data_IF_951986525004
#
_entry.id   IF_951986525004
#
_cell.length_a   1.000
_cell.length_b   1.000
_cell.length_c   1.000
_cell.angle_alpha   90.00
_cell.angle_beta   90.00
_cell.angle_gamma   90.00
#
_symmetry.space_group_name_H-M   'P 1'
#
loop_
_entity.id
_entity.type
_entity.pdbx_description
1 polymer ?
#
# COMPACT_ATOMS: atom_id res chain seq x y z
N UNK A 1 67.25 -21.46 -14.39
CA UNK A 1 66.83 -19.94 -13.34
C UNK A 1 65.13 -19.61 -13.85
N UNK A 2 64.26 -19.75 -13.14
CA UNK A 2 62.84 -19.79 -13.08
C UNK A 2 62.08 -18.82 -13.60
N UNK A 3 61.87 -18.77 -14.88
CA UNK A 3 60.71 -17.15 -15.63
C UNK A 3 59.74 -18.11 -16.27
N UNK A 4 59.19 -19.14 -16.19
CA UNK A 4 58.10 -19.99 -16.86
C UNK A 4 57.20 -20.45 -15.75
N UNK A 5 57.20 -20.92 -14.85
CA UNK A 5 56.07 -21.57 -13.91
C UNK A 5 55.10 -19.94 -13.26
N UNK A 6 55.64 -18.80 -13.03
CA UNK A 6 54.78 -17.81 -12.55
C UNK A 6 53.62 -17.14 -13.69
N UNK A 7 53.70 -17.03 -15.02
CA UNK A 7 52.43 -17.28 -15.74
C UNK A 7 51.86 -17.73 -16.24
N UNK A 8 51.58 -19.02 -15.68
CA UNK A 8 50.59 -20.23 -15.56
C UNK A 8 49.56 -20.04 -13.95
N UNK A 9 50.45 -19.68 -12.79
CA UNK A 9 49.32 -19.95 -12.02
C UNK A 9 48.74 -18.85 -11.86
N UNK A 10 49.19 -17.32 -12.11
CA UNK A 10 47.93 -16.06 -12.44
C UNK A 10 46.90 -16.21 -13.06
N UNK A 11 46.79 -16.81 -14.17
CA UNK A 11 45.90 -17.38 -14.78
C UNK A 11 44.63 -18.27 -14.43
N UNK A 12 45.14 -18.64 -13.57
CA UNK A 12 44.21 -20.28 -12.68
C UNK A 12 44.08 -19.28 -11.53
N UNK A 13 44.09 -18.36 -10.77
CA UNK A 13 43.72 -17.13 -9.88
C UNK A 13 42.36 -16.53 -10.21
N UNK A 14 42.89 -16.43 -11.89
CA UNK A 14 41.76 -15.41 -12.22
C UNK A 14 40.45 -15.98 -12.35
N UNK A 15 40.48 -17.23 -12.81
CA UNK A 15 39.22 -17.96 -13.73
C UNK A 15 38.47 -18.87 -12.01
N UNK A 16 39.16 -18.54 -10.87
CA UNK A 16 38.53 -19.08 -9.59
C UNK A 16 37.58 -17.92 -9.08
N UNK A 17 37.60 -16.37 -9.69
CA UNK A 17 36.98 -15.72 -8.92
C UNK A 17 35.73 -15.14 -9.91
N UNK A 18 35.57 -15.82 -10.99
CA UNK A 18 34.58 -15.60 -12.14
C UNK A 18 33.36 -16.13 -11.76
N UNK A 19 33.12 -16.79 -10.46
CA UNK A 19 31.72 -17.64 -10.26
C UNK A 19 30.70 -16.55 -9.36
N UNK A 20 30.72 -15.14 -9.85
CA UNK A 20 29.70 -14.31 -9.75
C UNK A 20 28.70 -14.63 -10.34
N UNK A 21 27.97 -15.82 -10.15
CA UNK A 21 26.36 -15.66 -11.17
C UNK A 21 25.24 -14.69 -10.51
N UNK A 22 25.87 -13.58 -11.28
CA UNK A 22 24.85 -12.71 -11.87
C UNK A 22 23.16 -13.12 -11.33
N UNK A 23 22.95 -13.30 -10.18
CA UNK A 23 21.44 -13.28 -9.96
C UNK A 23 20.71 -12.06 -10.67
N UNK A 24 20.54 -12.06 -12.23
CA UNK A 24 19.92 -11.31 -12.81
C UNK A 24 18.52 -11.81 -12.16
N UNK A 25 17.53 -11.12 -11.02
CA UNK A 25 16.24 -10.49 -10.92
C UNK A 25 15.97 -10.33 -11.86
N UNK A 26 15.18 -11.26 -12.85
CA UNK A 26 14.14 -11.13 -13.40
C UNK A 26 13.16 -10.25 -12.76
N UNK A 27 13.48 -9.33 -12.90
CA UNK A 27 12.19 -8.56 -12.04
C UNK A 27 10.78 -8.50 -13.15
N UNK A 28 10.09 -10.16 -13.06
CA UNK A 28 9.43 -10.30 -13.32
C UNK A 28 8.27 -8.74 -13.24
N UNK A 29 7.79 -8.37 -14.44
CA UNK A 29 7.29 -6.85 -15.17
C UNK A 29 6.36 -6.83 -13.77
N UNK A 30 6.91 -5.83 -13.26
CA UNK A 30 5.96 -5.46 -12.10
C UNK A 30 5.10 -4.45 -12.52
N UNK A 31 4.15 -5.00 -12.58
CA UNK A 31 3.13 -4.33 -12.82
C UNK A 31 2.80 -3.48 -12.10
N UNK A 32 3.09 -1.66 -12.27
CA UNK A 32 3.33 -0.94 -11.38
C UNK A 32 1.98 0.24 -11.34
N UNK A 33 1.79 -1.03 -10.46
CA UNK A 33 0.14 -0.36 -9.40
C UNK A 33 0.72 0.78 -8.49
N UNK A 34 -0.01 1.95 -8.97
CA UNK A 34 0.20 3.21 -7.75
C UNK A 34 -1.02 2.59 -6.47
N UNK A 35 -0.70 2.23 -5.83
CA UNK A 35 -1.57 2.42 -4.54
C UNK A 35 -1.31 3.33 -3.15
N UNK A 36 -2.65 3.75 -2.83
CA UNK A 36 -2.57 4.81 -1.40
C UNK A 36 -3.69 4.08 -0.63
N UNK A 37 -3.35 3.82 0.24
CA UNK A 37 -4.04 3.65 1.70
C UNK A 37 -4.13 4.27 2.92
N UNK A 38 -5.56 4.72 3.36
CA UNK A 38 -5.33 5.29 4.46
C UNK A 38 -6.23 4.62 5.72
N UNK A 39 -5.67 4.36 6.77
CA UNK A 39 -5.89 3.99 7.67
C UNK A 39 -7.06 4.89 8.52
N UNK A 40 -7.78 3.92 8.67
CA UNK A 40 -8.74 4.58 10.07
C UNK A 40 -8.92 3.98 11.21
N UNK A 41 -8.59 4.58 12.56
CA UNK A 41 -8.58 4.09 13.73
C UNK A 41 -10.11 4.63 14.62
N UNK A 42 -10.58 4.04 15.87
CA UNK A 42 -11.50 3.92 16.33
C UNK A 42 -11.48 5.44 16.91
N UNK A 43 -10.14 5.96 17.11
CA UNK A 43 -9.82 7.23 17.48
C UNK A 43 -9.66 8.42 16.51
N UNK A 44 -9.72 8.02 15.05
CA UNK A 44 -9.31 8.93 13.87
C UNK A 44 -10.42 10.36 14.12
N UNK A 45 -9.94 11.36 14.15
CA UNK A 45 -11.10 12.29 13.44
C UNK A 45 -11.51 13.27 12.58
N UNK A 46 -12.94 13.65 12.75
CA UNK A 46 -13.64 14.38 11.08
C UNK A 46 -11.83 15.15 10.37
N UNK A 47 -11.15 15.97 11.31
CA UNK A 47 -10.26 16.57 10.60
C UNK A 47 -9.21 15.52 9.99
N UNK A 48 -8.48 14.47 10.46
CA UNK A 48 -7.27 13.73 10.17
C UNK A 48 -8.20 12.99 9.05
N UNK A 49 -9.13 13.03 8.63
CA UNK A 49 -9.82 11.92 7.36
C UNK A 49 -9.77 12.80 6.47
N UNK A 50 -10.47 13.51 6.49
CA UNK A 50 -10.49 15.49 6.04
C UNK A 50 -9.12 16.09 5.08
N UNK A 51 -8.13 15.75 6.13
CA UNK A 51 -6.60 16.16 5.12
C UNK A 51 -6.49 14.97 4.33
N UNK A 52 -6.38 13.75 5.40
CA UNK A 52 -6.15 12.46 4.36
C UNK A 52 -6.85 12.42 2.88
N UNK A 53 -8.23 12.69 3.19
CA UNK A 53 -8.75 12.44 1.67
C UNK A 53 -8.05 13.27 0.42
N UNK A 54 -7.52 14.42 0.63
CA UNK A 54 -6.95 15.58 -0.63
C UNK A 54 -6.28 14.25 -1.32
N UNK A 55 -5.52 13.83 -0.39
CA UNK A 55 -4.81 12.87 -1.25
C UNK A 55 -5.22 12.06 -2.79
N UNK A 56 -6.33 11.96 -2.49
CA UNK A 56 -7.10 10.63 -3.20
C UNK A 56 -7.75 11.44 -4.44
N UNK A 57 -8.16 12.63 -4.50
CA UNK A 57 -8.98 13.50 -5.01
C UNK A 57 -7.55 14.18 -6.32
N UNK A 58 -6.45 14.94 -5.45
CA UNK A 58 -5.35 15.34 -6.43
C UNK A 58 -4.52 14.09 -6.89
N UNK A 59 -4.79 12.77 -6.57
CA UNK A 59 -3.63 12.09 -7.12
C UNK A 59 -4.86 10.98 -8.03
N UNK A 60 -6.23 10.89 -7.81
CA UNK A 60 -6.57 10.02 -8.81
C UNK A 60 -8.28 10.55 -9.23
N UNK A 61 -8.19 11.60 -8.59
CA UNK A 61 -9.86 12.18 -8.97
C UNK A 61 -10.57 11.55 -8.04
N UNK A 62 -11.09 10.88 -6.97
CA UNK A 62 -11.54 9.78 -6.54
C UNK A 62 -11.74 10.86 -4.81
N UNK A 63 -13.24 10.60 -4.67
CA UNK A 63 -14.08 11.52 -3.72
C UNK A 63 -14.43 10.64 -2.28
N UNK A 64 -13.74 11.03 -1.39
CA UNK A 64 -14.33 10.28 -0.17
C UNK A 64 -15.02 11.36 0.90
N UNK A 65 -16.16 10.71 1.14
CA UNK A 65 -17.02 11.59 2.44
C UNK A 65 -16.91 10.79 3.43
N UNK A 66 -16.46 10.60 4.97
CA UNK A 66 -16.35 10.28 6.30
C UNK A 66 -17.22 11.21 7.45
N UNK A 67 -18.22 10.20 7.51
CA UNK A 67 -19.28 10.80 8.23
C UNK A 67 -19.27 10.28 9.56
N UNK A 68 -18.71 10.48 10.54
CA UNK A 68 -18.82 9.93 12.01
C UNK A 68 -19.96 10.41 12.70
N UNK A 69 -21.13 8.92 12.71
CA UNK A 69 -22.47 9.12 13.59
C UNK A 69 -22.32 9.13 14.75
N UNK A 70 -21.63 8.43 15.23
CA UNK A 70 -21.68 8.11 16.99
C UNK A 70 -19.96 7.87 17.59
N UNK A 71 -19.55 8.50 18.83
CA UNK A 71 -18.68 8.29 19.52
C UNK A 71 -19.35 7.70 20.81
N UNK A 72 -18.81 6.79 21.59
CA UNK A 72 -18.48 6.58 23.43
C UNK A 72 -18.21 7.29 23.75
N UNK A 73 -18.39 7.22 25.18
CA UNK A 73 -17.96 7.92 26.38
C UNK A 73 -16.22 8.10 26.25
N UNK A 74 -16.06 7.19 25.60
CA UNK A 74 -14.35 7.49 25.57
C UNK A 74 -13.90 7.87 24.12
N UNK A 75 -14.72 8.60 23.99
CA UNK A 75 -14.27 8.99 22.18
C UNK A 75 -13.62 8.76 21.16
N UNK A 76 -14.23 7.47 21.43
CA UNK A 76 -14.12 6.70 20.54
C UNK A 76 -14.92 6.40 19.33
N UNK A 77 -15.17 6.20 18.02
CA UNK A 77 -16.14 5.76 17.19
C UNK A 77 -16.83 4.86 17.30
N UNK A 78 -17.95 4.54 17.11
CA UNK A 78 -18.95 3.13 17.33
C UNK A 78 -20.31 3.30 16.01
N UNK A 79 -20.46 4.73 15.51
CA UNK A 79 -20.88 4.29 14.30
C UNK A 79 -20.15 5.18 13.15
N UNK A 80 -19.84 5.03 11.79
CA UNK A 80 -19.13 5.58 10.90
C UNK A 80 -19.72 5.00 9.61
N UNK A 81 -20.21 6.27 8.39
CA UNK A 81 -20.22 6.09 7.32
C UNK A 81 -19.19 6.70 6.18
N UNK A 82 -18.91 6.13 5.31
CA UNK A 82 -17.90 6.69 4.10
C UNK A 82 -18.84 6.49 2.91
N UNK A 83 -18.54 7.17 2.24
CA UNK A 83 -19.23 7.08 0.51
C UNK A 83 -17.41 7.37 -0.41
N UNK A 84 -17.68 6.35 -1.00
CA UNK A 84 -16.12 6.73 -1.93
C UNK A 84 -17.39 6.52 -3.58
N UNK A 85 -16.64 7.75 -4.05
CA UNK A 85 -17.13 8.14 -5.35
C UNK A 85 -16.06 8.66 -6.58
N UNK A 86 -15.58 7.24 -7.67
CA UNK A 86 -14.76 7.53 -8.45
C UNK A 86 -14.94 8.31 -9.15
N UNK A 87 -15.64 9.03 -9.58
CA UNK A 87 -15.92 10.41 -10.71
C UNK A 87 -16.24 9.25 -11.69
N UNK A 88 -15.98 8.08 -12.15
CA UNK A 88 -16.87 7.87 -12.97
C UNK A 88 -17.99 6.86 -13.11
N UNK A 89 -19.09 7.62 -11.96
CA UNK A 89 -20.05 6.67 -11.97
C UNK A 89 -20.06 5.36 -10.94
N UNK A 90 -19.20 4.99 -10.58
CA UNK A 90 -19.68 4.49 -9.52
C UNK A 90 -19.43 4.70 -8.18
N UNK A 91 -20.42 4.10 -7.00
CA UNK A 91 -20.32 4.78 -5.73
C UNK A 91 -20.48 3.62 -5.09
N UNK A 92 -19.28 3.53 -3.56
CA UNK A 92 -19.36 2.35 -2.78
C UNK A 92 -19.41 3.34 -1.61
N UNK A 93 -20.36 2.46 -0.78
CA UNK A 93 -20.68 2.99 0.79
C UNK A 93 -20.31 1.80 1.70
N UNK A 94 -19.34 2.24 2.81
CA UNK A 94 -19.09 1.52 3.99
C UNK A 94 -19.78 2.15 5.03
N UNK A 95 -20.86 1.42 5.96
CA UNK A 95 -21.67 1.66 6.88
C UNK A 95 -21.41 0.82 8.10
N UNK A 96 -20.90 1.42 9.14
CA UNK A 96 -20.59 0.57 9.98
C UNK A 96 -21.83 0.89 11.42
N UNK A 97 -22.12 0.66 12.61
CA UNK A 97 -23.19 0.85 13.52
C UNK A 97 -22.79 -0.04 14.46
N UNK A 98 -22.99 0.09 16.28
CA UNK A 98 -22.80 -0.96 17.05
C UNK A 98 -22.59 -0.01 18.38
N UNK A 99 -22.38 -0.81 19.28
CA UNK A 99 -22.16 -0.76 21.12
C UNK A 99 -20.52 -0.86 21.11
N UNK A 100 -20.40 -1.02 20.52
CA UNK A 100 -18.25 -1.37 20.37
C UNK A 100 -17.79 -0.45 19.24
N UNK A 101 -16.72 -0.20 20.37
CA UNK A 101 -15.49 0.81 19.08
C UNK A 101 -15.36 0.04 17.41
N UNK A 102 -15.22 0.60 16.41
CA UNK A 102 -15.24 0.24 15.08
C UNK A 102 -13.78 -0.49 15.33
N UNK A 103 -13.44 -1.77 14.17
CA UNK A 103 -12.13 -2.26 13.96
C UNK A 103 -11.13 -0.52 13.18
N UNK A 104 -10.33 -1.21 13.54
CA UNK A 104 -9.22 -0.42 12.70
C UNK A 104 -9.05 -0.97 11.29
N UNK A 105 -9.50 -0.48 10.60
CA UNK A 105 -9.63 -0.85 9.08
C UNK A 105 -8.49 0.13 7.72
N UNK A 106 -9.14 0.18 6.73
CA UNK A 106 -8.70 1.09 5.56
C UNK A 106 -9.40 1.62 4.32
N UNK A 107 -9.28 2.78 3.91
CA UNK A 107 -9.66 2.80 2.52
C UNK A 107 -8.62 3.20 1.45
N UNK A 108 -9.15 2.16 0.27
CA UNK A 108 -7.67 2.35 -0.59
C UNK A 108 -7.98 2.99 -1.74
N UNK A 109 -7.33 3.36 -3.03
CA UNK A 109 -7.48 3.29 -3.96
C UNK A 109 -5.89 3.21 -5.02
N UNK A 110 -6.45 2.16 -6.05
CA UNK A 110 -5.53 1.88 -6.59
C UNK A 110 -5.47 1.80 -8.29
N UNK A 111 -4.49 2.04 -8.76
CA UNK A 111 -4.79 2.62 -10.01
C UNK A 111 -3.50 1.63 -11.10
N UNK A 112 -4.03 1.19 -12.17
CA UNK A 112 -2.83 0.48 -12.82
C UNK A 112 -2.46 0.72 -13.97
N UNK A 113 -1.24 -0.14 -14.68
CA UNK A 113 -0.75 0.48 -15.91
C UNK A 113 -1.47 1.28 -16.84
N UNK A 114 -2.72 0.33 -16.84
CA UNK A 114 -3.70 0.70 -17.97
C UNK A 114 -4.43 1.64 -17.59
N UNK A 115 -4.65 2.28 -16.33
CA UNK A 115 -5.89 2.79 -16.27
C UNK A 115 -6.56 2.41 -15.30
N UNK A 116 -7.09 1.36 -15.29
CA UNK A 116 -7.94 1.22 -14.51
C UNK A 116 -7.77 1.15 -13.31
N UNK A 117 -9.12 1.63 -12.25
CA UNK A 117 -9.18 2.60 -11.03
C UNK A 117 -10.04 1.57 -10.14
N UNK A 118 -9.41 1.14 -9.07
CA UNK A 118 -10.11 0.41 -8.60
C UNK A 118 -9.91 0.91 -6.48
N UNK A 119 -11.22 1.13 -5.96
CA UNK A 119 -11.07 1.62 -4.51
C UNK A 119 -11.74 0.54 -4.31
N UNK A 120 -11.43 0.78 -2.70
CA UNK A 120 -12.02 -0.48 -1.34
C UNK A 120 -12.04 0.01 -0.12
N UNK A 121 -12.53 -1.01 0.74
CA UNK A 121 -12.18 -0.90 2.01
C UNK A 121 -11.90 -2.16 2.35
N UNK A 122 -10.47 -2.20 3.05
CA UNK A 122 -9.88 -3.32 3.62
C UNK A 122 -9.88 -3.24 5.41
N UNK A 123 -10.25 -4.52 5.72
CA UNK A 123 -11.25 -4.88 7.16
C UNK A 123 -10.15 -5.50 7.29
N UNK A 124 -8.60 -5.89 6.83
CA UNK A 124 -7.73 -6.88 7.60
C UNK A 124 -6.45 -5.50 8.06
N UNK A 125 -6.44 -5.99 9.32
CA UNK A 125 -4.97 -5.11 10.03
C UNK A 125 -4.11 -5.27 9.01
N UNK A 126 -3.41 -4.01 8.54
CA UNK A 126 -2.11 -3.97 8.07
C UNK A 126 -1.33 -4.39 9.36
N UNK A 127 -0.80 -5.39 9.06
CA UNK A 127 0.31 -5.69 9.31
C UNK A 127 1.75 -5.47 8.51
N UNK A 128 1.94 -3.80 9.23
CA UNK A 128 3.27 -3.83 8.65
C UNK A 128 4.30 -5.00 9.14
N UNK A 129 4.51 -5.32 8.07
CA UNK A 129 5.90 -6.30 8.12
C UNK A 129 6.14 -7.81 7.37
N UNK A 130 4.99 -8.05 6.29
CA UNK A 130 5.38 -9.38 5.64
C UNK A 130 5.56 -8.46 4.26
N UNK A 131 6.48 -8.10 3.46
CA UNK A 131 6.91 -8.51 1.90
C UNK A 131 6.98 -9.79 1.68
N UNK A 132 5.71 -10.63 0.91
CA UNK A 132 6.08 -11.06 0.23
C UNK A 132 7.58 -11.21 -0.99
#
# INVERSE_FOLDING_TARGET
MMKKTIKNTLIIILILLSQFKTVAQAKENANIRTKIEIGIKPTSTVEELTEKRKIFKDMFDVSFDFSILKINESKKIIALKIICNDNKGNIKTYEVEGLKPIKSFSVYVEKDEMGYLETGFNTNPIENGKKN
#
